data_IF_822443430631
#
_entry.id   IF_822443430631
#
_cell.length_a   1.000
_cell.length_b   1.000
_cell.length_c   1.000
_cell.angle_alpha   90.00
_cell.angle_beta   90.00
_cell.angle_gamma   90.00
#
_symmetry.space_group_name_H-M   'P 1'
#
loop_
_entity.id
_entity.type
_entity.pdbx_description
1 polymer ?
#
# COMPACT_ATOMS: atom_id res chain seq x y z
N UNK A 1 2.10 -3.92 -20.25
CA UNK A 1 2.55 -4.93 -18.70
C UNK A 1 3.72 -4.39 -18.52
N UNK A 2 3.97 -4.24 -16.86
CA UNK A 2 4.65 -3.99 -16.14
C UNK A 2 5.76 -4.75 -15.65
N UNK A 3 7.34 -5.17 -16.17
CA UNK A 3 8.44 -5.76 -15.64
C UNK A 3 9.93 -5.16 -15.89
N UNK A 4 10.43 -5.80 -14.47
CA UNK A 4 11.74 -4.90 -13.97
C UNK A 4 12.68 -5.16 -13.61
N UNK A 5 13.83 -5.64 -13.76
CA UNK A 5 15.29 -6.77 -12.69
C UNK A 5 15.79 -5.30 -12.45
N UNK A 6 15.93 -5.83 -11.19
CA UNK A 6 16.72 -5.35 -10.50
C UNK A 6 17.55 -6.63 -9.51
N UNK A 7 18.64 -5.88 -9.10
CA UNK A 7 19.53 -6.48 -7.69
C UNK A 7 19.84 -6.05 -6.31
N UNK A 8 19.27 -6.24 -5.42
CA UNK A 8 19.11 -6.40 -4.20
C UNK A 8 20.44 -6.63 -3.08
N UNK A 9 21.39 -6.33 -2.78
CA UNK A 9 21.83 -6.50 -1.62
C UNK A 9 21.50 -6.53 -0.33
N UNK A 10 21.12 -7.98 0.16
CA UNK A 10 20.65 -8.55 1.76
C UNK A 10 21.30 -9.36 2.52
N UNK A 11 20.80 -9.76 3.61
CA UNK A 11 21.87 -11.14 3.83
C UNK A 11 23.14 -11.18 3.53
N UNK A 12 23.84 -10.39 3.14
CA UNK A 12 25.18 -10.83 2.81
C UNK A 12 25.66 -11.71 1.42
N UNK A 13 24.50 -11.22 0.62
CA UNK A 13 24.24 -11.83 -0.60
C UNK A 13 23.46 -10.75 -1.36
N UNK A 14 24.17 -11.15 -3.17
CA UNK A 14 23.09 -10.04 -3.98
C UNK A 14 22.07 -11.33 -4.52
N UNK A 15 21.02 -10.63 -4.17
CA UNK A 15 19.47 -11.42 -4.76
C UNK A 15 19.14 -10.91 -6.04
N UNK A 16 18.49 -11.48 -7.23
CA UNK A 16 17.48 -11.08 -8.17
C UNK A 16 16.35 -11.00 -7.95
N UNK A 17 16.01 -9.42 -7.98
CA UNK A 17 14.49 -8.71 -7.85
C UNK A 17 13.80 -8.98 -9.02
N UNK A 18 12.76 -9.69 -9.30
CA UNK A 18 11.93 -8.97 -10.48
C UNK A 18 10.61 -8.29 -10.10
N UNK A 19 10.15 -7.10 -10.29
CA UNK A 19 8.64 -6.66 -10.35
C UNK A 19 8.04 -6.58 -11.54
N UNK A 20 6.44 -7.58 -11.21
CA UNK A 20 5.96 -7.52 -12.35
C UNK A 20 4.67 -7.37 -12.19
N UNK A 21 3.80 -7.25 -13.51
CA UNK A 21 2.06 -7.19 -12.97
C UNK A 21 2.34 -8.91 -12.38
N UNK A 22 0.96 -8.85 -11.47
CA UNK A 22 0.12 -10.56 -11.17
C UNK A 22 -0.60 -11.08 -11.85
N UNK A 23 -0.42 -11.89 -12.23
CA UNK A 23 -1.88 -12.96 -13.26
C UNK A 23 -2.12 -13.96 -11.99
N UNK A 24 -3.72 -15.15 -13.10
CA UNK A 24 -4.37 -15.34 -12.44
C UNK A 24 -3.63 -16.29 -11.69
N UNK A 25 -1.98 -17.33 -12.12
CA UNK A 25 -1.44 -18.14 -11.46
C UNK A 25 -0.83 -18.16 -10.22
N UNK A 26 -0.80 -16.43 -9.89
CA UNK A 26 0.09 -15.82 -8.67
C UNK A 26 -1.39 -15.75 -7.54
N UNK A 27 -2.18 -15.87 -7.97
CA UNK A 27 -3.22 -15.78 -7.29
C UNK A 27 -3.32 -16.67 -5.55
N UNK A 28 -3.52 -17.49 -5.62
CA UNK A 28 -3.42 -18.46 -4.39
C UNK A 28 -2.05 -17.87 -3.37
N UNK A 29 -0.84 -17.62 -3.98
CA UNK A 29 0.26 -17.64 -3.52
C UNK A 29 0.25 -15.74 -2.62
N UNK A 30 -0.09 -15.21 -3.60
CA UNK A 30 -0.39 -13.96 -3.23
C UNK A 30 -1.61 -13.92 -1.78
N UNK A 31 -2.82 -14.53 -1.80
CA UNK A 31 -3.45 -14.44 -0.52
C UNK A 31 -2.30 -15.29 0.96
N UNK A 32 -1.52 -16.12 0.34
CA UNK A 32 -0.68 -16.40 1.44
C UNK A 32 0.29 -15.22 1.73
N UNK A 33 0.81 -14.43 0.94
CA UNK A 33 1.49 -13.75 0.90
C UNK A 33 1.10 -12.42 2.23
N UNK A 34 -0.74 -12.32 2.11
CA UNK A 34 -1.31 -11.44 2.59
C UNK A 34 -1.66 -11.76 3.77
N UNK A 35 -1.60 -13.38 3.74
CA UNK A 35 -2.08 -13.82 5.18
C UNK A 35 -0.76 -13.64 6.35
N UNK A 36 0.49 -13.91 5.90
CA UNK A 36 1.86 -13.92 6.48
C UNK A 36 2.32 -12.32 6.61
N UNK A 37 1.63 -11.63 5.77
CA UNK A 37 1.98 -10.02 6.14
C UNK A 37 0.92 -9.53 7.64
N UNK A 38 -0.09 -9.97 8.14
CA UNK A 38 -1.13 -9.26 8.88
C UNK A 38 -1.81 -10.43 9.12
N UNK A 39 -1.00 -10.74 10.21
CA UNK A 39 -1.20 -11.96 10.94
C UNK A 39 -2.19 -11.04 11.98
N UNK A 40 -2.97 -11.59 12.97
CA UNK A 40 -4.16 -11.26 13.98
C UNK A 40 -2.98 -10.40 15.12
N UNK A 41 -3.63 -9.21 15.38
CA UNK A 41 -4.78 -8.92 15.18
C UNK A 41 -5.43 -8.51 14.44
N UNK A 42 -5.05 -8.31 13.07
CA UNK A 42 -5.34 -7.76 12.00
C UNK A 42 -6.85 -8.58 11.51
N UNK A 43 -7.91 -7.73 11.17
CA UNK A 43 -9.29 -8.95 10.59
C UNK A 43 -9.36 -9.46 9.60
N UNK A 44 -9.37 -10.98 9.96
CA UNK A 44 -9.20 -12.00 8.89
C UNK A 44 -10.02 -11.99 7.74
N UNK A 45 -11.25 -11.19 7.84
CA UNK A 45 -12.21 -10.98 6.94
C UNK A 45 -11.76 -9.43 5.46
N UNK A 46 -10.59 -9.14 6.28
CA UNK A 46 -10.24 -8.00 4.94
C UNK A 46 -8.69 -8.84 4.31
N UNK A 47 -8.41 -10.12 4.53
CA UNK A 47 -7.60 -10.98 3.66
C UNK A 47 -7.84 -11.41 2.01
N UNK A 48 -7.18 -11.36 1.81
CA UNK A 48 -7.42 -11.26 0.05
C UNK A 48 -8.66 -12.76 -0.25
N UNK A 49 -9.46 -12.36 -1.02
CA UNK A 49 -9.96 -13.94 -1.73
C UNK A 49 -9.56 -13.97 -2.97
N UNK A 50 -9.97 -15.06 -3.75
CA UNK A 50 -9.77 -15.10 -5.54
C UNK A 50 -10.06 -14.14 -6.12
N UNK A 51 -11.83 -13.79 -5.61
CA UNK A 51 -12.64 -13.03 -6.56
C UNK A 51 -11.79 -11.21 -7.04
N UNK A 52 -11.49 -11.28 -5.25
CA UNK A 52 -10.49 -9.45 -5.30
C UNK A 52 -9.86 -9.28 -6.28
N UNK A 53 -8.37 -10.53 -6.25
CA UNK A 53 -7.40 -10.76 -6.99
C UNK A 53 -7.74 -11.00 -8.48
N UNK A 54 -8.98 -11.50 -9.19
CA UNK A 54 -9.96 -11.80 -10.13
C UNK A 54 -9.49 -10.12 -10.74
N UNK A 55 -10.54 -9.73 -9.99
CA UNK A 55 -10.78 -8.28 -10.34
C UNK A 55 -9.57 -7.19 -10.28
N UNK A 56 -8.44 -7.54 -9.71
CA UNK A 56 -7.41 -6.65 -9.72
C UNK A 56 -7.31 -6.76 -11.09
N UNK A 57 -6.77 -8.15 -11.66
CA UNK A 57 -6.08 -8.38 -13.09
C UNK A 57 -7.15 -7.98 -13.99
N UNK A 58 -8.96 -8.30 -14.22
CA UNK A 58 -9.54 -8.14 -14.98
C UNK A 58 -9.64 -6.49 -15.25
N UNK A 59 -10.01 -5.50 -14.14
CA UNK A 59 -9.82 -4.03 -14.19
C UNK A 59 -8.54 -3.13 -14.05
N UNK A 60 -7.65 -3.73 -13.87
CA UNK A 60 -6.68 -2.56 -13.65
C UNK A 60 -5.43 -3.18 -13.77
N UNK A 61 -4.95 -4.19 -14.52
CA UNK A 61 -3.63 -4.92 -14.86
C UNK A 61 -2.60 -3.77 -13.91
N UNK A 62 -2.23 -2.88 -14.79
CA UNK A 62 -1.39 -1.49 -14.67
C UNK A 62 -1.01 -1.45 -12.61
N UNK A 63 -2.19 -1.45 -12.40
CA UNK A 63 -2.02 -1.00 -10.26
C UNK A 63 -2.11 -2.64 -9.72
N UNK A 64 -1.92 -3.78 -10.86
CA UNK A 64 -1.87 -5.24 -9.85
C UNK A 64 -0.18 -5.52 -10.27
N UNK A 65 0.82 -4.87 -8.84
CA UNK A 65 1.77 -5.05 -8.57
C UNK A 65 2.48 -6.81 -8.12
N UNK A 66 3.53 -7.66 -8.29
CA UNK A 66 4.23 -8.24 -7.51
C UNK A 66 5.67 -8.27 -7.51
N UNK A 67 6.15 -8.61 -6.34
CA UNK A 67 7.91 -8.87 -6.65
C UNK A 67 8.27 -10.01 -6.02
N UNK A 68 8.92 -10.82 -6.91
CA UNK A 68 9.70 -11.86 -6.84
C UNK A 68 11.34 -11.73 -6.77
N UNK A 69 11.43 -13.07 -5.62
CA UNK A 69 12.97 -12.94 -4.99
C UNK A 69 13.68 -14.20 -5.24
N UNK A 70 14.71 -14.31 -7.01
CA UNK A 70 14.85 -15.56 -7.04
C UNK A 70 13.69 -16.55 -7.42
N UNK A 71 13.04 -15.98 -8.08
CA UNK A 71 11.77 -16.74 -8.74
C UNK A 71 11.00 -16.95 -7.35
N UNK A 72 10.96 -16.55 -6.29
CA UNK A 72 9.96 -16.29 -4.90
C UNK A 72 9.25 -15.85 -5.21
N UNK A 73 7.83 -15.12 -5.37
CA UNK A 73 7.39 -14.22 -4.88
C UNK A 73 6.97 -13.88 -3.10
N UNK A 74 7.41 -12.68 -3.08
CA UNK A 74 8.04 -11.99 -1.75
C UNK A 74 7.06 -11.08 -1.64
N UNK A 75 6.50 -9.83 -2.18
CA UNK A 75 5.36 -9.12 -2.02
C UNK A 75 4.53 -8.41 -3.14
N UNK A 76 3.57 -7.90 -3.07
CA UNK A 76 2.82 -7.28 -4.09
C UNK A 76 1.95 -5.71 -3.57
N UNK A 77 1.70 -5.45 -4.50
CA UNK A 77 0.89 -4.05 -4.53
C UNK A 77 0.10 -3.82 -5.21
N UNK A 78 -1.49 -3.44 -4.74
CA UNK A 78 -2.86 -3.50 -5.33
C UNK A 78 -3.17 -1.62 -5.45
N UNK A 79 -3.17 -1.52 -6.35
CA UNK A 79 -3.97 0.46 -6.70
C UNK A 79 -4.72 -0.05 -7.46
N UNK A 80 -5.78 1.16 -7.33
CA UNK A 80 -6.67 1.57 -8.71
C UNK A 80 -7.06 3.11 -9.02
N UNK A 81 -7.87 3.46 -9.93
CA UNK A 81 -7.48 4.64 -10.28
C UNK A 81 -8.87 5.44 -9.92
N UNK A 82 -8.81 6.75 -9.24
CA UNK A 82 -10.10 7.31 -8.65
C UNK A 82 -9.46 8.67 -9.10
N UNK A 83 -11.22 9.63 -8.97
CA UNK A 83 -11.06 10.65 -9.50
C UNK A 83 -11.38 11.40 -8.02
N UNK A 84 -10.09 11.98 -7.07
CA UNK A 84 -10.21 11.89 -6.06
C UNK A 84 -10.26 13.48 -5.34
N UNK A 85 -11.24 14.22 -4.55
CA UNK A 85 -11.78 15.34 -4.55
C UNK A 85 -10.99 15.61 -3.19
N UNK A 86 -10.33 16.65 -3.50
CA UNK A 86 -9.94 17.59 -2.39
C UNK A 86 -10.10 18.32 -1.24
N UNK A 87 -11.70 18.44 -1.80
CA UNK A 87 -12.63 19.32 -1.19
C UNK A 87 -13.37 18.20 -0.20
N UNK A 88 -13.58 17.08 -0.22
CA UNK A 88 -13.74 15.96 0.49
C UNK A 88 -13.29 14.95 0.65
N UNK A 89 -12.31 15.23 1.31
CA UNK A 89 -11.12 13.88 1.14
C UNK A 89 -11.67 12.64 2.33
N UNK A 90 -12.03 12.77 3.13
CA UNK A 90 -12.89 11.69 4.14
C UNK A 90 -13.66 10.74 2.90
N UNK A 91 -13.17 9.77 3.26
CA UNK A 91 -14.26 8.49 3.26
C UNK A 91 -13.03 7.01 3.57
N UNK A 92 -14.06 5.73 3.31
CA UNK A 92 -13.48 4.79 4.23
C UNK A 92 -12.87 3.87 3.18
N UNK A 93 -11.83 3.06 3.51
CA UNK A 93 -11.34 2.01 3.11
C UNK A 93 -12.02 1.42 2.10
N UNK A 94 -13.33 0.59 2.02
CA UNK A 94 -14.60 0.04 2.16
C UNK A 94 -15.26 0.72 0.76
N UNK A 95 -15.17 1.76 1.07
CA UNK A 95 -15.68 2.65 0.13
C UNK A 95 -15.13 2.95 -1.08
N UNK A 96 -13.73 3.39 -1.09
CA UNK A 96 -12.60 3.80 -1.89
C UNK A 96 -12.27 2.25 -2.65
N UNK A 97 -12.51 1.64 -1.92
CA UNK A 97 -11.86 0.56 -2.83
C UNK A 97 -13.10 -0.40 -3.65
N UNK A 98 -14.08 -0.42 -2.74
CA UNK A 98 -15.25 -1.37 -3.24
C UNK A 98 -15.07 -2.74 -2.13
N UNK A 99 -14.51 -3.01 -1.04
CA UNK A 99 -14.21 -3.65 0.11
C UNK A 99 -13.03 -4.43 -0.64
N UNK A 100 -11.85 -3.79 -1.33
CA UNK A 100 -10.80 -4.56 -1.51
C UNK A 100 -11.35 -5.44 -3.28
N UNK A 101 -12.66 -5.46 -3.89
CA UNK A 101 -13.21 -5.48 -4.99
C UNK A 101 -12.26 -4.89 -6.12
N UNK A 102 -12.14 -3.44 -5.77
CA UNK A 102 -11.82 -2.25 -6.53
C UNK A 102 -13.08 -1.89 -7.80
N UNK A 103 -14.06 -2.48 -7.52
CA UNK A 103 -15.10 -2.08 -8.88
C UNK A 103 -15.86 -0.58 -8.83
N UNK A 104 -14.71 0.26 -8.27
CA UNK A 104 -14.85 1.98 -8.16
C UNK A 104 -13.82 2.40 -9.14
N UNK A 105 -13.30 1.56 -9.68
CA UNK A 105 -12.01 1.80 -10.49
C UNK A 105 -12.62 2.61 -11.65
N UNK A 106 -11.75 4.06 -12.00
CA UNK A 106 -12.11 5.18 -12.58
C UNK A 106 -10.89 5.07 -13.89
N UNK A 107 -11.03 4.47 -15.01
CA UNK A 107 -9.80 4.90 -16.42
C UNK A 107 -9.68 6.39 -16.53
N UNK A 108 -10.38 7.00 -16.27
CA UNK A 108 -10.20 8.37 -16.48
C UNK A 108 -10.19 8.96 -15.10
N UNK A 109 -9.71 8.42 -14.07
CA UNK A 109 -9.39 8.93 -13.03
C UNK A 109 -7.76 9.87 -12.77
N UNK A 110 -7.66 10.77 -11.94
CA UNK A 110 -6.56 11.50 -12.26
C UNK A 110 -5.25 10.72 -10.89
N UNK A 111 -6.00 9.94 -10.15
CA UNK A 111 -5.23 9.58 -9.01
C UNK A 111 -4.99 8.35 -8.66
N UNK A 112 -3.35 7.71 -8.84
CA UNK A 112 -3.43 6.29 -7.97
C UNK A 112 -3.79 5.91 -6.93
N UNK A 113 -4.46 5.49 -6.69
CA UNK A 113 -4.63 4.86 -5.28
C UNK A 113 -4.51 3.85 -4.67
N UNK A 114 -3.31 3.73 -3.53
CA UNK A 114 -3.29 2.31 -2.94
C UNK A 114 -4.43 1.67 -2.38
N UNK A 115 -4.30 0.50 -2.81
CA UNK A 115 -5.64 -0.63 -2.03
C UNK A 115 -4.53 -1.51 -0.64
N UNK A 116 -3.65 -2.27 -1.12
CA UNK A 116 -2.98 -2.65 -0.62
C UNK A 116 -1.43 -2.54 -0.89
N UNK A 117 -0.39 -3.01 0.51
CA UNK A 117 1.20 -3.08 -0.09
C UNK A 117 1.31 -4.08 1.19
N UNK A 118 1.69 -5.55 0.86
CA UNK A 118 2.46 -6.57 1.78
C UNK A 118 3.78 -7.40 1.06
N UNK A 119 4.37 -7.70 2.19
CA UNK A 119 5.82 -7.84 1.95
C UNK A 119 6.27 -9.19 2.75
N UNK A 120 6.28 -10.44 2.69
CA UNK A 120 6.20 -11.71 3.39
C UNK A 120 7.39 -11.18 4.53
N UNK A 121 7.54 -11.54 5.88
CA UNK A 121 8.39 -11.29 6.99
C UNK A 121 9.86 -11.61 6.34
N UNK A 122 9.68 -13.38 6.05
CA UNK A 122 11.43 -13.33 5.49
C UNK A 122 11.69 -12.19 4.51
N UNK A 123 11.31 -11.69 3.58
CA UNK A 123 11.44 -10.68 2.93
C UNK A 123 11.85 -9.27 3.00
N UNK A 124 11.55 -9.02 4.40
CA UNK A 124 11.25 -7.65 5.11
C UNK A 124 12.49 -6.79 4.68
N UNK A 125 14.18 -7.77 5.30
CA UNK A 125 15.19 -6.77 5.04
C UNK A 125 15.73 -6.45 3.87
N UNK A 126 15.39 -6.98 2.83
CA UNK A 126 15.35 -6.56 1.50
C UNK A 126 14.80 -5.19 0.50
N UNK A 127 13.88 -4.85 1.71
CA UNK A 127 13.35 -2.99 1.73
C UNK A 127 11.81 -3.61 0.44
N UNK A 128 11.90 -4.31 0.31
CA UNK A 128 10.87 -4.92 -0.92
C UNK A 128 9.53 -4.10 -1.27
N UNK A 129 9.14 -3.55 -0.02
CA UNK A 129 8.41 -2.41 0.16
C UNK A 129 8.63 -1.14 -0.95
N UNK A 130 9.76 -0.83 -0.73
CA UNK A 130 10.53 0.62 -1.23
C UNK A 130 10.24 0.26 -2.83
N UNK A 131 11.05 -0.96 -3.09
CA UNK A 131 10.88 -1.06 -4.50
C UNK A 131 9.19 -1.12 -5.20
N UNK A 132 8.43 -2.04 -4.50
CA UNK A 132 6.51 -1.72 -4.84
C UNK A 132 6.50 -0.24 -5.30
N UNK A 133 7.00 0.80 -4.13
CA UNK A 133 6.39 2.26 -4.35
C UNK A 133 7.05 2.72 -5.28
N UNK A 134 8.29 2.21 -5.44
CA UNK A 134 8.79 2.96 -6.74
C UNK A 134 8.51 2.49 -7.78
N UNK A 135 8.27 1.25 -7.87
CA UNK A 135 7.43 0.93 -9.14
C UNK A 135 5.84 1.56 -9.43
N UNK A 136 5.03 1.67 -8.49
CA UNK A 136 3.73 2.35 -8.50
C UNK A 136 3.92 4.24 -8.72
N UNK A 137 5.15 4.95 -8.46
CA UNK A 137 5.28 5.76 -8.99
C UNK A 137 5.72 6.30 -10.22
N UNK A 138 6.55 5.13 -10.80
CA UNK A 138 6.69 4.70 -12.53
C UNK A 138 5.56 4.73 -13.11
N UNK A 139 4.80 3.96 -12.35
CA UNK A 139 3.11 4.02 -13.20
C UNK A 139 2.22 4.93 -12.80
N UNK A 140 2.34 5.95 -11.76
CA UNK A 140 2.04 7.12 -11.69
C UNK A 140 2.74 7.99 -12.76
N UNK A 141 3.62 8.11 -13.05
CA UNK A 141 4.27 8.41 -14.35
C UNK A 141 3.95 8.23 -15.83
N UNK A 142 4.14 7.31 -15.64
CA UNK A 142 3.59 6.08 -17.19
C UNK A 142 2.14 6.83 -17.33
N UNK A 143 1.56 6.83 -16.74
CA UNK A 143 -0.32 7.29 -16.46
C UNK A 143 -0.62 8.11 -16.34
N UNK A 144 0.17 9.19 -16.46
CA UNK A 144 0.30 10.85 -16.61
C UNK A 144 -1.17 11.31 -15.65
N UNK A 145 -0.79 9.93 -14.49
CA UNK A 145 -1.46 10.86 -13.12
C UNK A 145 -1.21 11.74 -12.50
N UNK A 146 -1.62 12.41 -12.27
CA UNK A 146 -1.30 13.72 -10.70
C UNK A 146 -0.60 13.32 -9.92
N UNK A 147 -1.26 12.17 -8.49
CA UNK A 147 -0.02 11.59 -7.59
C UNK A 147 -0.44 9.95 -7.44
N UNK A 148 0.10 9.69 -6.48
CA UNK A 148 0.16 8.28 -5.84
C UNK A 148 -0.96 8.34 -4.46
N UNK A 149 -1.88 8.22 -3.86
CA UNK A 149 -2.75 8.36 -2.83
C UNK A 149 -2.98 7.00 -2.02
N UNK A 150 -3.30 7.29 -0.74
CA UNK A 150 -3.86 6.20 0.23
C UNK A 150 -3.62 6.46 1.77
N UNK A 151 -4.44 5.35 2.39
CA UNK A 151 -4.47 5.74 3.61
C UNK A 151 -3.12 4.59 4.31
N UNK A 152 -2.43 5.37 4.95
CA UNK A 152 -1.57 4.59 6.30
C UNK A 152 -2.25 3.78 7.39
N UNK A 153 -2.20 3.00 7.74
CA UNK A 153 -2.49 2.36 9.15
C UNK A 153 -1.84 2.91 10.21
N UNK A 154 -2.45 3.40 11.22
CA UNK A 154 -1.15 4.19 12.27
C UNK A 154 -1.45 2.62 13.76
N UNK A 155 -0.61 1.30 13.20
CA UNK A 155 -0.87 0.51 13.95
C UNK A 155 -0.28 0.76 15.70
N UNK A 156 0.78 1.84 15.64
CA UNK A 156 1.22 2.06 17.12
C UNK A 156 0.52 3.08 18.28
N UNK A 157 -0.38 3.46 17.31
CA UNK A 157 -1.28 4.69 18.16
C UNK A 157 -2.27 3.82 19.27
N UNK A 158 -2.97 2.99 18.91
CA UNK A 158 -3.60 2.54 20.41
C UNK A 158 -2.40 2.33 21.47
N UNK A 159 -0.87 2.27 21.42
CA UNK A 159 -0.49 2.09 22.49
C UNK A 159 -0.05 3.30 23.27
N UNK A 160 -0.94 4.73 22.47
CA UNK A 160 -0.25 5.98 22.47
C UNK A 160 -1.53 6.90 23.13
N UNK A 161 -2.33 6.01 22.80
CA UNK A 161 -3.61 6.93 22.68
C UNK A 161 -4.50 7.49 24.14
N UNK A 162 -3.83 7.06 25.03
CA UNK A 162 -4.17 7.92 26.49
C UNK A 162 -3.52 8.77 26.83
N UNK A 163 -2.06 9.02 25.90
CA UNK A 163 -1.08 10.08 26.22
C UNK A 163 -1.42 11.36 25.03
N UNK A 164 -1.72 10.67 23.87
CA UNK A 164 -1.41 11.38 22.91
C UNK A 164 -2.90 11.36 22.02
N UNK A 165 -3.42 12.68 21.50
CA UNK A 165 -4.40 12.89 20.26
C UNK A 165 -3.77 12.31 19.05
N UNK A 166 -4.43 11.10 18.32
CA UNK A 166 -4.28 11.15 16.93
C UNK A 166 -3.39 12.13 16.07
N UNK A 167 -3.78 13.84 16.09
CA UNK A 167 -3.37 14.53 15.29
C UNK A 167 -1.39 14.50 16.05
N UNK A 168 -1.37 14.64 17.39
CA UNK A 168 -0.12 14.71 17.98
C UNK A 168 0.48 13.56 18.13
N UNK A 169 0.37 12.52 18.05
CA UNK A 169 0.81 11.23 17.56
C UNK A 169 1.16 11.40 16.12
N UNK A 170 0.85 11.40 15.01
CA UNK A 170 1.09 11.73 13.85
C UNK A 170 2.52 12.91 13.80
N UNK A 171 1.88 13.95 14.41
CA UNK A 171 3.19 15.21 14.71
C UNK A 171 4.40 14.59 14.99
N UNK A 172 4.88 13.55 16.35
CA UNK A 172 5.52 13.11 16.84
C UNK A 172 6.34 12.04 15.61
N UNK A 173 5.61 11.31 15.03
CA UNK A 173 6.03 10.12 14.06
C UNK A 173 6.45 11.30 12.81
N UNK A 174 6.23 11.81 12.39
CA UNK A 174 6.67 13.18 11.01
C UNK A 174 8.17 13.43 11.56
N UNK A 175 8.25 14.30 12.99
CA UNK A 175 9.20 14.68 13.86
C UNK A 175 10.79 13.74 13.83
N UNK A 176 10.21 12.63 13.95
CA UNK A 176 11.04 11.57 14.44
C UNK A 176 11.22 10.98 15.70
N UNK A 177 10.10 11.57 16.77
CA UNK A 177 9.93 11.29 18.28
C UNK A 177 9.50 9.84 18.25
N UNK A 178 8.74 9.43 17.65
CA UNK A 178 7.95 8.55 17.72
C UNK A 178 8.31 7.31 16.15
N UNK A 179 8.20 6.27 16.53
CA UNK A 179 8.47 5.27 14.95
C UNK A 179 6.61 4.51 15.34
N UNK A 180 6.07 5.04 14.42
CA UNK A 180 4.72 4.20 13.55
C UNK A 180 5.79 2.87 12.32
N UNK A 181 5.27 1.51 12.56
CA UNK A 181 5.86 0.98 11.75
C UNK A 181 5.24 0.98 10.21
N UNK A 182 4.13 1.48 9.99
CA UNK A 182 3.66 2.15 8.50
C UNK A 182 4.14 3.32 8.00
N UNK A 183 3.60 4.48 9.05
CA UNK A 183 3.50 6.08 8.58
C UNK A 183 5.11 6.13 8.72
N UNK A 184 5.77 5.81 9.04
CA UNK A 184 7.20 5.44 9.37
C UNK A 184 8.03 5.31 7.98
N UNK A 185 7.40 4.40 7.67
CA UNK A 185 8.07 3.13 5.87
C UNK A 185 7.67 4.49 4.86
N UNK A 186 5.92 5.16 5.21
CA UNK A 186 5.92 5.95 3.84
C UNK A 186 6.35 7.17 4.19
N UNK A 187 7.02 7.67 5.07
CA UNK A 187 7.88 8.83 4.75
C UNK A 187 9.11 8.61 4.24
N UNK A 188 10.08 7.44 4.48
CA UNK A 188 10.84 6.49 4.04
C UNK A 188 10.65 6.48 3.18
N UNK A 189 9.68 6.04 2.27
CA UNK A 189 9.29 5.98 1.07
C UNK A 189 8.84 7.04 0.19
N UNK A 190 9.07 8.46 0.34
CA UNK A 190 9.11 10.03 -0.25
C UNK A 190 7.49 9.70 0.16
N UNK A 191 6.50 9.62 0.35
CA UNK A 191 5.17 9.91 1.23
C UNK A 191 5.15 11.07 1.83
N UNK A 192 4.38 11.66 1.22
CA UNK A 192 3.74 13.47 2.89
C UNK A 192 2.76 12.86 3.01
N UNK A 193 2.88 13.42 4.57
CA UNK A 193 0.83 13.55 4.96
C UNK A 193 0.04 14.37 4.05
N UNK A 194 -1.36 14.30 3.94
CA UNK A 194 -2.43 14.60 3.22
C UNK A 194 -3.46 15.19 4.55
N UNK A 195 -4.08 14.30 4.69
CA UNK A 195 -5.11 14.44 5.85
C UNK A 195 -5.47 13.31 6.53
N UNK A 196 -5.59 13.20 7.66
CA UNK A 196 -6.06 12.26 8.96
C UNK A 196 -7.76 12.11 9.05
N UNK A 197 -7.71 10.46 8.48
CA UNK A 197 -9.54 10.42 8.51
C UNK A 197 -9.21 10.01 9.79
N UNK A 198 -10.76 9.74 10.26
CA UNK A 198 -11.51 8.95 11.31
C UNK A 198 -12.47 8.08 10.95
N UNK A 199 -12.19 6.57 11.08
CA UNK A 199 -12.93 5.52 10.56
C UNK A 199 -12.78 5.29 9.01
N UNK A 200 -11.39 5.15 8.86
CA UNK A 200 -10.79 5.03 7.84
C UNK A 200 -10.94 3.57 7.22
N UNK A 201 -10.69 2.43 8.30
CA UNK A 201 -10.68 1.52 8.57
C UNK A 201 -10.94 0.58 9.70
N UNK A 202 -11.73 -0.58 9.68
CA UNK A 202 -12.38 -1.19 11.33
C UNK A 202 -10.92 -1.85 11.43
N UNK A 203 -9.96 -1.61 12.78
CA UNK A 203 -8.59 -1.44 13.17
C UNK A 203 -8.16 -1.53 14.05
N UNK A 204 -8.30 -2.44 14.86
CA UNK A 204 -7.95 -1.68 16.25
C UNK A 204 -6.42 -1.17 16.94
N UNK A 205 -5.64 -1.65 16.04
CA UNK A 205 -4.71 -0.97 16.55
C UNK A 205 -4.07 0.05 16.34
N UNK A 206 -5.01 0.77 15.20
CA UNK A 206 -5.40 2.02 14.65
C UNK A 206 -6.47 2.84 15.17
N UNK A 207 -6.84 2.31 16.45
CA UNK A 207 -8.05 2.74 16.26
C UNK A 207 -9.32 3.59 15.51
N UNK A 208 -9.13 2.91 14.68
CA UNK A 208 -10.00 3.06 13.32
C UNK A 208 -9.45 4.63 12.73
N UNK A 209 -8.35 5.10 12.80
CA UNK A 209 -7.64 6.14 12.28
C UNK A 209 -6.59 5.52 11.06
N UNK A 210 -6.96 6.27 9.85
CA UNK A 210 -5.92 6.41 8.68
C UNK A 210 -5.16 7.50 8.38
N UNK A 211 -4.40 7.95 7.95
CA UNK A 211 -3.50 9.15 7.60
C UNK A 211 -3.60 8.79 5.79
N UNK A 212 -4.34 9.67 5.33
CA UNK A 212 -3.87 9.98 4.06
C UNK A 212 -2.57 10.64 3.67
N UNK A 213 -1.82 9.43 2.74
CA UNK A 213 -0.45 10.00 2.10
C UNK A 213 -0.48 9.70 0.77
N UNK A 214 0.27 11.16 0.48
CA UNK A 214 0.61 11.36 -0.80
C UNK A 214 1.72 11.33 -1.67
N UNK A 215 2.50 11.12 -2.98
CA UNK A 215 3.37 11.03 -3.59
C UNK A 215 2.94 12.32 -5.06
N UNK A 216 3.14 13.42 -5.16
CA UNK A 216 2.79 14.46 -6.37
C UNK A 216 3.72 13.85 -7.45
N UNK A 217 3.39 13.81 -8.74
CA UNK A 217 4.04 13.26 -10.25
C UNK A 217 4.86 14.42 -10.18
N UNK A 218 5.97 14.85 -10.34
CA UNK A 218 6.90 15.72 -10.67
C UNK A 218 6.96 16.22 -11.74
N UNK A 219 6.16 15.36 -12.54
CA UNK A 219 6.46 15.85 -14.47
C UNK A 219 4.94 16.61 -15.07
N UNK A 220 4.40 16.91 -13.80
CA UNK A 220 3.03 17.54 -13.84
C UNK A 220 2.62 19.14 -13.55
#
# INVERSE_FOLDING_TARGET
>A
MYKKELYLYGQGEVKKATVRNYTKIDIAELINIQKESFPPPFPSELWWNEEQLTNHIKLFQDGALCVEIDGVLAGSMTCLCVSFNENEPNHTWEEITDNGYIRTHNPKGNTLYVVDICVRPSFRELQLGKVLMQAMYEVVVHLNLDRLLGGGRMPGYHKKADELSPEAYIEKVINGELKDPVISFLLKSGRTPHTLIKNYLDDEESLNYGLLMEWKNPFK
#
